data_IF_348692538773
#
_entry.id   IF_348692538773
#
_cell.length_a   1.000
_cell.length_b   1.000
_cell.length_c   1.000
_cell.angle_alpha   90.00
_cell.angle_beta   90.00
_cell.angle_gamma   90.00
#
_symmetry.space_group_name_H-M   'P 1'
#
loop_
_entity.id
_entity.type
_entity.pdbx_description
1 polymer ?
#
# COMPACT_ATOMS: atom_id res chain seq x y z
N UNK A 1 -9.79 -2.16 17.37
CA UNK A 1 -8.84 -0.79 16.79
C UNK A 1 -8.54 -0.13 18.01
N UNK A 2 -7.14 -0.07 17.97
CA UNK A 2 -6.37 0.61 18.83
C UNK A 2 -5.84 1.98 18.92
N UNK A 3 -5.80 2.74 20.00
CA UNK A 3 -5.45 4.58 19.61
C UNK A 3 -4.10 4.64 18.76
N UNK A 4 -3.35 3.47 18.86
CA UNK A 4 -1.90 3.24 17.95
C UNK A 4 -2.07 3.06 16.08
N UNK A 5 -2.97 2.51 15.65
CA UNK A 5 -3.39 2.10 14.58
C UNK A 5 -3.51 3.58 13.76
N UNK A 6 -4.54 4.78 15.16
CA UNK A 6 -5.04 5.80 14.00
C UNK A 6 -4.08 6.56 13.58
N UNK A 7 -2.44 6.19 15.26
CA UNK A 7 -1.21 7.33 14.79
C UNK A 7 -0.38 6.82 13.53
N UNK A 8 -0.63 5.39 13.48
CA UNK A 8 0.42 4.95 12.38
C UNK A 8 -0.45 5.41 10.75
N UNK A 9 -1.74 4.93 10.85
CA UNK A 9 -2.27 5.59 9.37
C UNK A 9 -2.01 6.96 9.52
N UNK A 10 -2.02 8.27 9.93
CA UNK A 10 -2.13 9.49 9.85
C UNK A 10 -0.21 9.56 9.34
N UNK A 11 0.68 8.56 10.34
CA UNK A 11 1.76 8.65 9.78
C UNK A 11 1.94 8.21 8.44
N UNK A 12 1.70 7.31 7.88
CA UNK A 12 1.53 6.72 6.51
C UNK A 12 1.05 7.72 5.65
N UNK A 13 -0.32 9.00 5.69
CA UNK A 13 -0.78 9.44 5.18
C UNK A 13 0.21 10.95 4.96
N UNK A 14 0.72 11.39 5.80
CA UNK A 14 1.92 12.47 6.07
C UNK A 14 3.41 12.23 5.28
N UNK A 15 3.51 10.79 5.18
CA UNK A 15 4.79 10.16 4.75
C UNK A 15 4.81 9.89 3.21
N UNK A 16 3.45 9.19 2.85
CA UNK A 16 3.01 9.47 1.43
C UNK A 16 3.11 10.56 0.62
N UNK A 17 2.77 11.63 0.95
CA UNK A 17 3.04 12.78 0.67
C UNK A 17 4.69 13.71 0.85
N UNK A 18 5.06 13.19 1.50
CA UNK A 18 6.18 14.15 1.59
C UNK A 18 7.41 13.06 0.58
N UNK A 19 7.37 11.67 0.52
CA UNK A 19 8.28 10.61 0.10
C UNK A 19 7.47 9.89 -1.39
N UNK A 20 6.29 10.05 -1.49
CA UNK A 20 5.59 8.97 -3.08
C UNK A 20 6.04 9.88 -3.68
N UNK A 21 7.06 9.72 -5.24
CA UNK A 21 6.82 9.89 -6.86
C UNK A 21 6.32 9.58 -7.52
N UNK A 22 4.80 9.31 -6.98
CA UNK A 22 3.51 8.79 -7.89
C UNK A 22 3.04 10.16 -8.62
N UNK A 23 3.02 10.29 -9.84
CA UNK A 23 2.02 11.96 -10.10
C UNK A 23 0.46 11.54 -10.15
N UNK A 24 -0.26 10.51 -9.84
CA UNK A 24 -1.00 10.55 -9.46
C UNK A 24 -1.67 9.74 -8.21
N UNK A 25 -1.29 9.30 -7.27
CA UNK A 25 -1.76 8.90 -6.00
C UNK A 25 -0.70 8.68 -5.19
N UNK A 26 -0.66 8.67 -4.03
CA UNK A 26 0.34 8.62 -2.78
C UNK A 26 0.16 8.31 -1.20
N UNK A 27 0.80 6.61 -1.52
CA UNK A 27 0.83 5.73 -0.06
C UNK A 27 2.55 5.63 0.37
N UNK A 28 1.82 5.25 1.79
CA UNK A 28 2.95 4.81 2.15
C UNK A 28 2.75 3.38 3.42
N UNK A 29 3.27 2.75 3.16
CA UNK A 29 2.79 1.36 4.17
C UNK A 29 3.98 1.19 4.98
N UNK A 30 3.79 0.81 6.30
CA UNK A 30 4.40 0.86 7.46
C UNK A 30 4.25 -0.17 8.34
N UNK A 31 5.00 -1.74 8.35
CA UNK A 31 5.28 -2.87 9.15
C UNK A 31 6.11 -2.68 10.27
N UNK A 32 4.56 -2.56 11.35
CA UNK A 32 5.00 -2.62 12.82
C UNK A 32 5.05 -3.81 13.69
N UNK A 33 6.34 -4.22 14.44
CA UNK A 33 6.06 -5.31 15.16
C UNK A 33 5.56 -5.48 16.37
N UNK A 34 5.14 -6.43 17.34
CA UNK A 34 4.80 -6.65 18.55
C UNK A 34 5.29 -5.63 19.60
N UNK A 35 6.29 -4.76 19.08
CA UNK A 35 7.08 -3.79 20.42
C UNK A 35 7.28 -2.87 19.97
N UNK A 36 6.16 -2.55 18.72
CA UNK A 36 5.60 -1.00 18.04
C UNK A 36 7.38 -0.61 17.70
N UNK A 37 8.10 -1.50 17.14
CA UNK A 37 8.99 -1.22 16.15
C UNK A 37 8.69 -1.47 14.74
N UNK A 38 9.39 -0.31 13.68
CA UNK A 38 9.20 -0.76 12.67
C UNK A 38 10.02 -1.57 11.85
N UNK A 39 9.31 -2.55 11.36
CA UNK A 39 9.84 -4.12 10.65
C UNK A 39 10.39 -3.46 8.93
N UNK A 40 9.62 -2.74 8.53
CA UNK A 40 9.61 -2.44 7.26
C UNK A 40 8.78 -1.29 7.05
N UNK A 41 9.12 -0.35 6.09
CA UNK A 41 8.66 1.14 5.63
C UNK A 41 8.69 1.13 3.42
N UNK A 42 7.78 1.34 2.97
CA UNK A 42 7.90 1.68 1.57
C UNK A 42 6.43 2.87 1.48
N UNK A 43 7.12 3.11 0.39
CA UNK A 43 5.90 4.46 -0.35
C UNK A 43 5.78 4.16 -2.15
N UNK A 44 5.20 4.59 -2.64
CA UNK A 44 5.29 4.11 -4.23
C UNK A 44 5.82 5.25 -4.86
N UNK A 45 6.96 3.70 -5.71
CA UNK A 45 7.66 5.01 -6.18
C UNK A 45 8.29 3.88 -7.26
N UNK A 46 8.92 4.14 -8.63
CA UNK A 46 9.75 3.41 -9.13
C UNK A 46 11.26 2.76 -8.57
N UNK A 47 11.68 1.63 -8.79
CA UNK A 47 13.09 1.30 -8.02
C UNK A 47 14.36 1.94 -8.25
N UNK A 48 14.89 2.39 -7.49
CA UNK A 48 16.11 2.66 -7.34
C UNK A 48 17.07 2.90 -9.02
N UNK A 49 17.37 4.54 -9.53
CA UNK A 49 18.14 4.55 -10.76
C UNK A 49 16.88 4.69 -11.86
N UNK A 50 15.45 4.24 -11.80
CA UNK A 50 14.42 5.03 -12.60
C UNK A 50 14.26 6.39 -12.51
N UNK A 51 13.94 7.22 -13.69
CA UNK A 51 12.83 7.90 -13.74
C UNK A 51 12.15 7.71 -12.90
N UNK A 52 12.01 9.29 -11.94
CA UNK A 52 10.67 9.26 -11.23
C UNK A 52 9.15 9.58 -12.15
N UNK A 53 7.92 8.76 -11.45
CA UNK A 53 7.13 8.85 -12.31
C UNK A 53 6.46 10.63 -12.68
N UNK A 54 6.85 11.14 -11.39
CA UNK A 54 6.45 12.83 -11.31
C UNK A 54 7.24 13.76 -12.10
N UNK A 55 8.39 13.30 -13.08
CA UNK A 55 9.54 13.47 -13.62
C UNK A 55 9.45 12.87 -15.07
N UNK A 56 7.99 12.31 -15.41
CA UNK A 56 7.79 11.95 -16.90
C UNK A 56 8.07 10.42 -16.82
N UNK A 57 8.96 9.69 -15.83
CA UNK A 57 9.22 8.75 -15.81
C UNK A 57 8.03 7.36 -16.11
N UNK A 58 6.35 8.15 -15.76
CA UNK A 58 5.85 7.03 -16.00
C UNK A 58 5.14 6.41 -17.19
N UNK A 59 4.93 5.53 -17.26
CA UNK A 59 4.36 5.37 -19.44
C UNK A 59 3.16 5.69 -18.71
N UNK A 60 1.86 5.59 -17.99
CA UNK A 60 0.48 5.71 -17.54
C UNK A 60 0.06 7.00 -17.70
N UNK A 61 1.06 8.02 -17.18
CA UNK A 61 1.07 9.11 -16.78
C UNK A 61 1.14 9.57 -17.86
N UNK A 62 2.38 9.52 -18.91
CA UNK A 62 2.69 10.15 -19.61
C UNK A 62 1.55 10.21 -21.09
N UNK A 63 1.44 9.29 -21.34
CA UNK A 63 0.18 8.55 -22.59
C UNK A 63 -1.04 8.53 -21.95
N UNK A 64 -1.62 9.11 -20.56
CA UNK A 64 -2.99 10.08 -20.17
C UNK A 64 -4.25 8.99 -20.34
N UNK A 65 -3.77 7.46 -20.39
CA UNK A 65 -4.42 6.31 -20.58
C UNK A 65 -5.76 6.37 -19.38
N UNK A 66 -7.21 5.74 -19.55
CA UNK A 66 -7.92 5.80 -18.89
C UNK A 66 -8.48 5.32 -17.47
N UNK A 67 -8.66 5.68 -16.91
CA UNK A 67 -9.39 4.87 -15.95
C UNK A 67 -9.33 3.03 -15.72
N UNK A 68 -8.77 2.18 -15.61
CA UNK A 68 -9.41 0.77 -15.72
C UNK A 68 -8.09 0.42 -16.61
N UNK A 69 -6.94 0.86 -17.60
CA UNK A 69 -6.62 0.56 -18.45
C UNK A 69 -5.73 -0.59 -17.14
N UNK A 70 -4.89 -1.56 -18.56
CA UNK A 70 -4.21 -2.68 -17.66
C UNK A 70 -2.57 -1.80 -16.89
N UNK A 71 -2.20 -2.23 -15.51
CA UNK A 71 -0.81 -2.03 -15.20
C UNK A 71 -0.04 -2.72 -16.56
N UNK A 72 0.08 -3.87 -15.95
CA UNK A 72 1.01 -5.14 -16.47
C UNK A 72 1.42 -5.12 -18.22
N UNK A 73 0.88 -4.49 -18.80
CA UNK A 73 0.54 -4.34 -20.50
C UNK A 73 -0.20 -3.43 -21.11
N UNK A 74 0.54 -3.01 -22.47
CA UNK A 74 0.17 -2.05 -23.30
C UNK A 74 0.54 -0.45 -22.68
N UNK A 75 -0.52 0.00 -23.53
CA UNK A 75 -0.06 1.57 -22.98
C UNK A 75 0.08 2.37 -21.52
N UNK A 76 -0.65 1.57 -20.82
CA UNK A 76 -1.03 2.04 -19.47
C UNK A 76 -0.51 1.33 -18.56
N UNK A 77 0.85 0.96 -18.85
CA UNK A 77 2.44 0.74 -17.64
C UNK A 77 2.55 1.82 -16.92
N UNK A 78 2.30 0.84 -15.76
CA UNK A 78 3.14 0.77 -14.15
C UNK A 78 4.45 0.54 -13.68
N UNK A 79 5.63 1.48 -13.89
CA UNK A 79 6.63 1.19 -13.36
C UNK A 79 6.55 1.37 -12.08
N UNK A 80 5.94 1.92 -11.27
CA UNK A 80 5.95 2.12 -9.97
C UNK A 80 5.62 0.81 -8.84
N UNK A 81 6.76 0.53 -7.74
CA UNK A 81 6.17 -0.45 -7.14
C UNK A 81 5.56 0.49 -6.03
N UNK A 82 4.27 -1.01 -5.23
CA UNK A 82 3.31 -0.02 -4.79
C UNK A 82 4.06 0.09 -3.54
N UNK A 83 3.72 0.77 -2.46
CA UNK A 83 4.24 0.78 -1.16
C UNK A 83 4.04 -0.20 -0.20
N UNK A 84 2.93 -1.07 -0.53
CA UNK A 84 3.26 -2.80 0.68
C UNK A 84 4.13 -3.41 -0.08
N UNK A 85 4.27 -3.57 -1.83
CA UNK A 85 5.92 -4.33 -1.96
C UNK A 85 6.57 -3.87 -1.73
N UNK A 86 6.84 -2.36 -1.63
CA UNK A 86 8.43 -1.77 -1.21
C UNK A 86 9.00 -2.06 0.40
N UNK A 87 7.69 -1.77 1.00
CA UNK A 87 7.65 -2.32 2.66
C UNK A 87 8.33 -3.80 2.81
N UNK A 88 7.85 -4.58 2.34
CA UNK A 88 8.04 -5.85 2.32
C UNK A 88 9.29 -6.48 1.84
N UNK A 89 9.66 -5.65 1.03
CA UNK A 89 10.82 -6.72 -0.23
C UNK A 89 11.83 -5.68 0.76
N UNK A 90 11.93 -4.06 1.65
CA UNK A 90 13.07 -3.50 2.25
C UNK A 90 13.00 -3.83 3.74
N UNK A 91 12.11 -4.43 4.09
CA UNK A 91 11.54 -5.24 5.68
C UNK A 91 12.21 -6.45 5.98
N UNK A 92 12.55 -6.74 7.44
CA UNK A 92 12.45 -7.19 8.07
C UNK A 92 11.76 -8.58 8.28
N UNK A 93 11.45 -9.20 7.09
CA UNK A 93 10.84 -10.74 6.86
C UNK A 93 10.51 -11.51 8.46
N UNK A 94 11.83 -11.47 9.39
CA UNK A 94 11.48 -12.59 10.25
C UNK A 94 10.70 -12.21 11.52
N UNK A 95 10.17 -11.03 11.47
CA UNK A 95 9.57 -10.28 12.51
C UNK A 95 7.81 -10.08 12.01
N UNK A 96 7.56 -10.33 10.58
CA UNK A 96 6.49 -10.39 9.88
C UNK A 96 5.18 -10.92 10.81
N UNK A 97 5.27 -12.38 10.87
CA UNK A 97 4.71 -12.91 11.61
C UNK A 97 3.56 -12.27 13.06
N UNK A 98 4.42 -11.26 13.88
CA UNK A 98 3.49 -10.83 14.79
C UNK A 98 3.14 -9.12 14.30
N UNK A 99 3.88 -8.64 13.32
CA UNK A 99 3.48 -7.11 13.02
C UNK A 99 2.37 -7.08 12.23
N UNK A 100 1.98 -5.42 12.52
CA UNK A 100 0.55 -5.03 11.79
C UNK A 100 1.18 -4.18 10.90
N UNK A 101 0.33 -4.62 9.49
CA UNK A 101 1.12 -3.91 8.20
C UNK A 101 0.09 -2.52 8.31
N UNK A 102 0.30 -1.22 8.30
CA UNK A 102 -0.25 -0.12 8.08
C UNK A 102 -0.27 0.90 6.63
N UNK A 103 -1.65 1.12 5.88
CA UNK A 103 -0.90 1.63 4.48
C UNK A 103 -2.42 3.00 4.50
N UNK A 104 -2.20 3.64 4.49
CA UNK A 104 -3.16 4.83 3.61
C UNK A 104 -4.09 4.62 2.63
N UNK A 105 -4.30 3.50 2.35
CA UNK A 105 -5.03 2.96 0.80
C UNK A 105 -5.30 1.64 1.03
N UNK A 106 -6.15 1.11 0.30
CA UNK A 106 -6.40 -0.77 0.62
C UNK A 106 -5.47 -1.08 -0.26
N UNK A 107 -5.07 -2.12 0.73
CA UNK A 107 -4.13 -3.37 -0.91
C UNK A 107 -5.01 -3.99 -2.05
N UNK A 108 -4.71 -3.64 -3.08
CA UNK A 108 -4.79 -4.48 -4.40
C UNK A 108 -4.65 -6.17 -3.77
N UNK A 109 -5.46 -6.46 -5.11
CA UNK A 109 -5.15 -8.29 -4.38
C UNK A 109 -3.48 -8.84 -4.97
N UNK A 110 -3.07 -8.20 -5.42
CA UNK A 110 -1.70 -8.32 -5.86
C UNK A 110 -1.10 -8.33 -4.56
N UNK A 111 -0.85 -7.06 -4.04
CA UNK A 111 -0.41 -6.59 -2.82
C UNK A 111 -0.91 -7.48 -1.67
N UNK A 112 -2.04 -7.90 -1.56
CA UNK A 112 -2.96 -8.64 -0.38
C UNK A 112 -2.49 -10.23 -0.26
N UNK A 113 -2.16 -10.52 -1.77
CA UNK A 113 -1.14 -12.20 -1.67
C UNK A 113 -0.14 -12.01 -1.04
N UNK A 114 0.88 -11.27 -1.70
CA UNK A 114 1.88 -11.03 -1.05
C UNK A 114 2.35 -10.43 0.44
N UNK A 115 1.04 -10.15 1.21
CA UNK A 115 1.06 -10.01 2.78
C UNK A 115 0.86 -10.82 2.90
N UNK A 116 -0.06 -11.71 2.72
CA UNK A 116 -0.54 -13.28 3.28
C UNK A 116 -0.15 -13.93 3.19
N UNK A 117 1.32 -13.90 2.11
CA UNK A 117 2.83 -14.70 1.79
C UNK A 117 3.50 -14.87 2.88
N UNK A 118 3.52 -13.51 2.99
CA UNK A 118 4.68 -13.05 3.80
C UNK A 118 4.57 -13.56 5.87
N UNK A 119 3.31 -14.19 5.83
CA UNK A 119 3.47 -14.16 7.23
C UNK A 119 2.61 -13.02 8.18
N UNK A 120 2.71 -12.15 7.86
CA UNK A 120 1.09 -10.83 8.82
C UNK A 120 -0.05 -11.59 8.43
N UNK A 121 -0.59 -11.01 9.59
CA UNK A 121 -1.41 -11.80 10.19
C UNK A 121 -2.47 -10.27 10.61
N UNK A 122 -2.37 -9.18 10.18
CA UNK A 122 -3.13 -7.75 10.28
C UNK A 122 -2.71 -6.69 9.91
N UNK A 123 -3.75 -6.27 9.16
CA UNK A 123 -3.45 -5.08 7.93
C UNK A 123 -4.73 -3.85 8.78
N UNK A 124 -4.19 -3.07 8.61
CA UNK A 124 -5.08 -1.83 8.92
C UNK A 124 -4.95 -0.77 8.02
N UNK A 125 -5.69 -0.45 7.12
CA UNK A 125 -5.74 0.61 6.18
C UNK A 125 -6.74 1.05 6.03
N UNK A 126 -6.77 2.51 5.82
CA UNK A 126 -7.93 3.84 5.40
C UNK A 126 -8.69 3.12 4.47
N UNK A 127 -9.73 3.31 4.70
CA UNK A 127 -10.74 2.81 3.51
C UNK A 127 -11.06 3.94 2.19
N UNK A 128 -10.96 3.44 1.02
CA UNK A 128 -11.45 4.43 -0.02
C UNK A 128 -12.80 3.93 -0.33
N UNK A 129 -13.27 5.07 -1.38
CA UNK A 129 -14.94 5.06 -1.16
C UNK A 129 -14.81 4.45 -2.91
N UNK A 130 -15.84 3.89 -2.70
CA UNK A 130 -15.90 2.96 -4.43
C UNK A 130 -14.92 2.40 -4.63
N UNK A 131 -15.23 0.72 -3.99
CA UNK A 131 -14.13 -0.27 -4.99
C UNK A 131 -14.96 -1.40 -4.93
N UNK A 132 -15.38 -2.29 -6.07
CA UNK A 132 -16.74 -2.86 -6.25
C UNK A 132 -15.38 -4.54 -5.84
N UNK A 133 -14.17 -4.16 -6.05
CA UNK A 133 -12.99 -5.10 -6.10
C UNK A 133 -12.81 -5.45 -4.27
N UNK A 134 -12.88 -4.57 -3.76
CA UNK A 134 -12.63 -4.62 -2.41
C UNK A 134 -13.02 -5.70 -1.51
N UNK A 135 -14.71 -6.11 -2.19
CA UNK A 135 -14.95 -7.52 -1.43
C UNK A 135 -14.26 -8.88 -1.92
N UNK A 136 -14.05 -8.69 -3.11
CA UNK A 136 -12.81 -9.72 -3.39
C UNK A 136 -11.15 -9.77 -2.81
N UNK A 137 -11.19 -8.46 -2.35
CA UNK A 137 -9.65 -8.91 -1.31
C UNK A 137 -9.83 -9.12 -0.20
N UNK A 138 -11.00 -8.56 0.92
CA UNK A 138 -11.42 -8.59 1.69
C UNK A 138 -11.82 -10.49 2.06
N UNK A 139 -12.51 -10.69 1.45
CA UNK A 139 -12.85 -12.10 1.10
C UNK A 139 -11.66 -13.38 1.21
N UNK A 140 -10.85 -13.15 0.42
CA UNK A 140 -9.27 -13.53 -0.38
C UNK A 140 -8.10 -13.42 1.36
N UNK A 141 -8.46 -12.13 2.27
CA UNK A 141 -7.91 -11.98 3.63
C UNK A 141 -8.11 -12.68 4.52
N UNK A 142 -9.49 -12.97 4.37
CA UNK A 142 -10.37 -13.34 5.46
C UNK A 142 -9.67 -14.70 5.21
N UNK A 143 -9.87 -15.56 3.79
CA UNK A 143 -9.39 -16.95 3.79
C UNK A 143 -8.62 -17.57 4.22
N UNK A 144 -7.07 -16.15 3.88
CA UNK A 144 -5.88 -16.23 4.62
C UNK A 144 -6.04 -16.34 5.77
N UNK A 145 -6.22 -15.66 6.57
CA UNK A 145 -6.53 -15.96 8.12
C UNK A 145 -5.83 -14.52 8.36
N UNK A 146 -6.30 -13.54 7.48
CA UNK A 146 -5.17 -12.09 7.65
C UNK A 146 -6.69 -11.11 7.99
N UNK A 147 -6.35 -10.56 9.40
CA UNK A 147 -7.71 -9.34 9.93
C UNK A 147 -6.85 -7.83 9.38
N UNK A 148 -8.05 -7.14 8.81
CA UNK A 148 -8.05 -6.49 7.84
C UNK A 148 -8.97 -5.48 8.32
N UNK A 149 -8.62 -3.96 9.17
CA UNK A 149 -9.49 -3.54 9.11
C UNK A 149 -9.12 -1.47 9.01
N UNK A 150 -10.62 -2.16 7.93
CA UNK A 150 -10.71 -0.48 7.48
C UNK A 150 -10.92 0.46 8.17
N UNK A 151 -10.59 1.56 8.34
CA UNK A 151 -10.54 2.94 8.61
C UNK A 151 -11.45 3.92 8.27
N UNK A 152 -12.01 4.40 7.96
CA UNK A 152 -12.52 5.64 6.86
C UNK A 152 -11.51 7.00 7.49
N UNK A 153 -11.63 7.08 6.34
CA UNK A 153 -10.89 9.20 6.56
C UNK A 153 -11.85 9.71 6.54
N UNK A 154 -11.77 10.86 7.58
CA UNK A 154 -12.36 11.68 8.10
C UNK A 154 -12.28 12.51 6.83
N UNK A 155 -14.03 12.86 5.86
CA UNK A 155 -13.31 14.34 4.99
C UNK A 155 -13.56 15.36 5.95
N UNK A 156 -12.13 15.77 6.05
CA UNK A 156 -11.89 17.17 5.95
C UNK A 156 -13.26 17.82 5.36
N UNK A 157 -14.15 18.64 6.31
CA UNK A 157 -15.07 19.40 5.42
C UNK A 157 -14.82 20.97 5.33
#
# INVERSE_FOLDING_TARGET
>A
MYHKDIQWLEFCESGAQIFSTCAKAQFMCIIVDEHGRVAGMGYNGVPSGMKHCNDGGCPRFVNNVPAGTPYDFGPGLCYSGHAEQNALAHGDGTRYNTATLYVNGQPCLTCAKQIACSGIKRIVASAESDRNYQEVVLDFLKQAGVECILVERKQDG
#
